data_IF_922703685719
#
_entry.id   IF_922703685719
#
_cell.length_a   1.000
_cell.length_b   1.000
_cell.length_c   1.000
_cell.angle_alpha   90.00
_cell.angle_beta   90.00
_cell.angle_gamma   90.00
#
_symmetry.space_group_name_H-M   'P 1'
#
loop_
_entity.id
_entity.type
_entity.pdbx_description
1 polymer ?
#
# COMPACT_ATOMS: atom_id res chain seq x y z
N UNK A 1 -44.43 -2.96 58.66
CA UNK A 1 -43.18 -3.22 58.23
C UNK A 1 -43.13 -2.22 57.37
N UNK A 2 -42.76 -0.98 57.20
CA UNK A 2 -41.57 -0.27 57.78
C UNK A 2 -40.05 -0.46 57.67
N UNK A 3 -39.55 0.21 56.70
CA UNK A 3 -38.04 1.00 57.03
C UNK A 3 -37.57 1.00 55.74
N UNK A 4 -37.02 2.10 55.38
CA UNK A 4 -36.57 3.12 55.85
C UNK A 4 -34.73 3.26 54.91
N UNK A 5 -34.62 4.09 54.33
CA UNK A 5 -33.09 4.49 53.51
C UNK A 5 -32.96 5.29 52.38
N UNK A 6 -33.10 6.27 52.54
CA UNK A 6 -32.41 7.65 51.74
C UNK A 6 -30.79 8.15 51.86
N UNK A 7 -30.17 8.63 50.76
CA UNK A 7 -28.73 8.84 51.13
C UNK A 7 -27.77 8.00 51.28
N UNK A 8 -26.91 8.18 50.16
CA UNK A 8 -25.58 8.62 50.36
C UNK A 8 -24.48 8.79 48.80
N UNK A 9 -24.43 10.41 49.34
CA UNK A 9 -22.77 11.01 48.23
C UNK A 9 -21.75 10.02 48.34
N UNK A 10 -20.63 10.51 47.49
CA UNK A 10 -19.19 10.60 47.75
C UNK A 10 -19.00 9.31 46.70
N UNK A 11 -17.63 9.00 45.90
CA UNK A 11 -16.66 10.14 45.77
C UNK A 11 -15.84 9.82 44.32
N UNK A 12 -15.47 11.26 43.78
CA UNK A 12 -14.53 11.82 43.21
C UNK A 12 -13.27 10.70 43.12
N UNK A 13 -12.78 10.04 41.89
CA UNK A 13 -11.37 9.77 42.30
C UNK A 13 -10.70 10.29 40.82
N UNK A 14 -10.05 11.09 41.36
CA UNK A 14 -8.51 11.95 40.80
C UNK A 14 -7.76 11.18 40.29
N UNK A 15 -7.46 10.83 39.29
CA UNK A 15 -6.36 10.38 38.50
C UNK A 15 -5.06 11.18 37.90
N UNK A 16 -4.15 11.58 38.64
CA UNK A 16 -3.48 12.28 38.70
C UNK A 16 -1.87 11.72 38.40
N UNK A 17 -1.51 11.83 37.10
CA UNK A 17 0.02 11.08 36.61
C UNK A 17 0.59 11.94 36.04
N UNK A 18 1.24 12.55 36.72
CA UNK A 18 2.99 13.14 36.99
C UNK A 18 2.96 14.05 35.16
N UNK A 19 3.07 15.34 35.41
CA UNK A 19 4.53 16.05 35.33
C UNK A 19 5.59 15.87 35.17
N UNK A 20 6.17 14.97 33.84
CA UNK A 20 7.62 15.12 34.04
C UNK A 20 7.83 16.50 33.51
N UNK A 21 9.28 16.99 34.21
CA UNK A 21 9.90 18.48 34.31
C UNK A 21 11.03 18.54 33.26
N UNK A 22 10.42 19.18 31.94
CA UNK A 22 11.18 19.09 30.91
C UNK A 22 12.65 20.71 31.03
N UNK A 23 13.73 20.32 30.51
CA UNK A 23 14.44 21.21 31.03
C UNK A 23 14.38 22.23 30.14
N UNK A 24 15.00 23.94 30.33
CA UNK A 24 14.42 25.03 29.84
C UNK A 24 15.13 24.97 27.88
N UNK A 25 15.06 25.42 27.09
CA UNK A 25 15.71 25.50 26.24
C UNK A 25 16.91 26.79 26.60
N UNK A 26 18.12 26.56 25.55
CA UNK A 26 18.88 28.13 25.71
C UNK A 26 18.51 28.83 24.96
N UNK A 27 18.73 30.01 25.52
CA UNK A 27 19.20 31.55 24.19
C UNK A 27 19.56 31.92 23.59
N UNK A 28 19.40 31.68 22.30
CA UNK A 28 20.28 32.06 21.33
C UNK A 28 19.12 32.29 19.85
N UNK A 29 19.31 33.03 19.11
CA UNK A 29 19.65 34.51 18.66
C UNK A 29 18.81 35.18 17.77
N UNK A 30 18.73 36.44 17.88
CA UNK A 30 18.29 37.31 16.68
C UNK A 30 18.74 37.53 15.50
N UNK A 31 18.26 36.70 14.69
CA UNK A 31 18.62 37.04 13.34
C UNK A 31 17.96 38.47 12.62
N UNK A 32 18.45 38.96 12.36
CA UNK A 32 17.93 40.65 11.64
C UNK A 32 18.03 39.87 10.24
N UNK A 33 16.69 40.71 10.03
CA UNK A 33 15.69 40.31 7.77
C UNK A 33 16.71 41.35 7.19
N UNK A 34 17.18 40.95 6.51
CA UNK A 34 17.26 41.63 5.13
C UNK A 34 16.93 41.44 4.35
N UNK A 35 16.08 42.36 3.45
CA UNK A 35 15.00 42.04 1.98
C UNK A 35 16.03 42.63 1.02
N UNK A 36 16.07 41.13 0.41
CA UNK A 36 16.73 40.92 -1.17
C UNK A 36 15.91 40.27 -1.61
N UNK A 37 15.41 40.41 -3.00
CA UNK A 37 15.20 40.01 -4.44
C UNK A 37 14.32 39.10 -4.91
N UNK A 38 13.59 39.67 -5.08
CA UNK A 38 12.40 38.71 -6.21
C UNK A 38 13.38 38.42 -7.34
N UNK A 39 13.82 37.01 -7.25
CA UNK A 39 14.33 36.05 -8.35
C UNK A 39 13.12 35.47 -9.34
N UNK A 40 12.76 36.38 -10.69
CA UNK A 40 11.77 35.85 -11.23
C UNK A 40 12.43 34.41 -11.85
N UNK A 41 12.10 33.54 -11.38
CA UNK A 41 11.56 32.16 -11.38
C UNK A 41 11.05 31.75 -12.44
N UNK A 42 11.47 31.65 -13.50
CA UNK A 42 10.76 30.89 -15.28
C UNK A 42 9.91 30.08 -14.74
N UNK A 43 8.39 29.61 -15.46
CA UNK A 43 7.90 28.30 -14.68
C UNK A 43 8.96 27.44 -15.80
N UNK A 44 9.68 26.83 -14.80
CA UNK A 44 9.86 25.25 -15.15
C UNK A 44 8.68 24.13 -14.93
N UNK A 45 8.59 24.31 -16.35
CA UNK A 45 8.32 23.08 -16.97
C UNK A 45 8.65 22.15 -16.21
N UNK A 46 8.75 21.26 -15.39
CA UNK A 46 8.48 20.38 -14.82
C UNK A 46 7.03 19.84 -15.27
N UNK A 47 6.88 18.71 -16.52
CA UNK A 47 6.13 18.03 -16.85
C UNK A 47 6.85 16.83 -16.23
N UNK A 48 6.77 16.64 -14.70
CA UNK A 48 6.74 15.46 -14.03
C UNK A 48 5.39 14.65 -15.02
N UNK A 49 6.04 13.75 -15.76
CA UNK A 49 4.99 12.70 -16.15
C UNK A 49 4.35 12.39 -15.08
N UNK A 50 3.22 13.05 -14.87
CA UNK A 50 2.75 12.36 -12.98
C UNK A 50 2.53 11.03 -13.68
N UNK A 51 3.23 10.19 -12.49
CA UNK A 51 2.71 8.69 -12.81
C UNK A 51 1.35 8.66 -11.99
N UNK A 52 0.49 8.63 -12.87
CA UNK A 52 -1.05 8.87 -13.37
C UNK A 52 -1.42 7.36 -14.30
N UNK A 53 -2.10 6.77 -12.91
CA UNK A 53 -2.98 5.68 -13.84
C UNK A 53 -4.04 6.17 -14.76
N UNK A 54 -3.93 5.58 -16.24
CA UNK A 54 -5.52 5.99 -17.04
C UNK A 54 -6.82 5.11 -16.06
N UNK A 55 -7.86 5.73 -16.62
CA UNK A 55 -9.02 5.17 -16.39
C UNK A 55 -8.69 3.72 -16.22
N UNK A 56 -8.95 3.49 -17.55
CA UNK A 56 -8.71 1.93 -17.62
C UNK A 56 -7.73 1.17 -17.24
N UNK A 57 -6.80 2.00 -16.58
CA UNK A 57 -5.24 1.31 -15.63
C UNK A 57 -5.83 0.78 -14.62
N UNK A 58 -6.67 2.35 -14.09
CA UNK A 58 -7.45 1.90 -12.78
C UNK A 58 -8.65 1.07 -12.62
N UNK A 59 -8.93 0.67 -13.50
CA UNK A 59 -10.25 -0.65 -13.32
C UNK A 59 -9.43 -1.50 -13.87
N UNK A 60 -8.47 -1.75 -14.99
CA UNK A 60 -7.65 -2.98 -14.75
C UNK A 60 -7.45 -3.14 -13.46
N UNK A 61 -6.50 -2.64 -12.67
CA UNK A 61 -5.86 -2.98 -11.13
C UNK A 61 -6.62 -3.34 -10.24
N UNK A 62 -8.49 -2.73 -10.30
CA UNK A 62 -9.15 -2.94 -9.32
C UNK A 62 -10.01 -4.38 -9.76
N UNK A 63 -9.75 -4.71 -11.12
CA UNK A 63 -10.49 -6.07 -11.19
C UNK A 63 -9.53 -7.38 -10.60
N UNK A 64 -8.39 -7.06 -11.01
CA UNK A 64 -7.23 -7.74 -10.73
C UNK A 64 -7.24 -7.92 -9.30
N UNK A 65 -7.08 -6.83 -8.62
CA UNK A 65 -6.88 -6.94 -7.34
C UNK A 65 -8.24 -7.94 -6.37
N UNK A 66 -9.70 -7.22 -7.14
CA UNK A 66 -10.64 -8.36 -6.18
C UNK A 66 -10.69 -9.34 -6.20
N UNK A 67 -9.95 -10.40 -7.09
CA UNK A 67 -9.51 -11.52 -7.08
C UNK A 67 -8.07 -12.15 -6.89
N UNK A 68 -7.35 -11.20 -6.29
CA UNK A 68 -5.90 -11.54 -5.76
C UNK A 68 -6.22 -11.47 -4.06
N UNK A 69 -5.74 -12.84 -4.11
CA UNK A 69 -5.94 -13.27 -2.68
C UNK A 69 -4.77 -13.40 -1.58
N UNK A 70 -3.54 -13.18 -2.38
CA UNK A 70 -2.66 -13.57 -1.72
C UNK A 70 -1.63 -12.59 -2.27
N UNK A 71 -1.53 -11.08 -3.06
CA UNK A 71 -1.18 -10.22 -3.54
C UNK A 71 -0.59 -9.42 -1.80
N UNK A 72 0.30 -8.52 -1.41
CA UNK A 72 0.88 -7.89 -0.13
C UNK A 72 0.42 -6.39 -0.94
N UNK A 73 0.29 -5.69 -0.04
CA UNK A 73 0.51 -4.34 0.22
C UNK A 73 1.71 -3.84 -0.71
N UNK A 74 2.93 -4.32 -0.37
CA UNK A 74 4.11 -3.52 -1.48
C UNK A 74 3.79 -4.27 -2.48
N UNK A 75 3.40 -5.61 -2.99
CA UNK A 75 3.06 -5.95 -4.02
C UNK A 75 2.03 -4.99 -5.31
N UNK A 76 1.22 -5.01 -4.73
CA UNK A 76 -0.27 -4.02 -4.98
C UNK A 76 0.69 -2.33 -5.49
N UNK A 77 1.12 -2.03 -4.68
CA UNK A 77 1.74 -0.66 -4.92
C UNK A 77 3.03 -0.95 -6.36
N UNK A 78 3.86 -2.23 -6.63
CA UNK A 78 4.32 -2.80 -7.26
C UNK A 78 3.95 -2.39 -8.54
N UNK A 79 2.68 -3.22 -8.65
CA UNK A 79 2.31 -3.31 -9.73
C UNK A 79 1.65 -1.83 -10.26
N UNK A 80 0.85 -1.27 -9.48
CA UNK A 80 0.22 0.36 -9.82
C UNK A 80 1.64 1.06 -10.21
N UNK A 81 2.74 0.86 -9.77
CA UNK A 81 3.78 2.10 -9.64
C UNK A 81 4.02 1.56 -11.55
N UNK A 82 4.40 0.37 -11.67
CA UNK A 82 4.39 -0.40 -13.27
C UNK A 82 3.37 0.49 -14.30
N UNK A 83 2.15 0.24 -14.12
CA UNK A 83 0.88 0.41 -15.00
C UNK A 83 1.14 2.16 -15.06
N UNK A 84 1.59 2.52 -13.60
CA UNK A 84 2.00 4.13 -14.03
C UNK A 84 2.74 4.55 -14.72
N UNK A 85 3.69 3.56 -15.21
CA UNK A 85 4.87 3.73 -16.37
C UNK A 85 6.34 3.60 -15.34
N UNK A 86 6.10 3.51 -14.02
CA UNK A 86 7.86 3.24 -13.07
C UNK A 86 8.19 2.24 -13.85
N UNK A 87 9.60 2.41 -14.50
CA UNK A 87 10.36 1.80 -15.39
C UNK A 87 11.58 1.12 -14.44
N UNK A 88 11.86 1.77 -13.35
CA UNK A 88 12.95 1.89 -12.59
C UNK A 88 12.71 -0.01 -11.90
N UNK A 89 13.43 -0.93 -12.00
CA UNK A 89 13.52 -1.92 -11.53
C UNK A 89 14.16 -1.79 -9.96
N UNK A 90 13.02 -2.72 -8.99
CA UNK A 90 13.87 -2.26 -7.56
C UNK A 90 14.26 -3.67 -7.32
N UNK A 91 14.87 -4.28 -8.20
CA UNK A 91 15.45 -5.40 -7.85
C UNK A 91 16.33 -6.04 -9.19
N UNK A 92 17.40 -5.65 -9.67
CA UNK A 92 18.27 -5.44 -11.02
C UNK A 92 18.93 -6.61 -10.95
N UNK A 93 19.04 -7.32 -10.05
CA UNK A 93 19.29 -8.72 -9.81
C UNK A 93 18.95 -9.74 -10.05
N UNK A 94 17.56 -9.86 -10.08
CA UNK A 94 16.59 -10.95 -10.24
C UNK A 94 16.12 -10.89 -11.78
N UNK A 95 16.87 -9.97 -12.66
CA UNK A 95 16.18 -10.17 -14.00
C UNK A 95 15.15 -8.86 -14.32
N UNK A 96 15.11 -8.74 -15.64
CA UNK A 96 14.08 -7.40 -16.06
C UNK A 96 12.71 -8.13 -15.93
N UNK A 97 12.64 -9.44 -15.63
CA UNK A 97 11.26 -9.51 -15.85
C UNK A 97 10.84 -10.36 -14.22
N UNK A 98 10.06 -9.40 -13.76
CA UNK A 98 8.93 -9.36 -12.60
C UNK A 98 7.82 -10.40 -12.74
N UNK A 99 7.21 -11.49 -11.32
CA UNK A 99 6.61 -12.07 -11.64
C UNK A 99 5.56 -12.01 -10.14
N UNK A 100 4.46 -11.43 -9.91
CA UNK A 100 3.62 -11.72 -9.16
C UNK A 100 2.81 -12.32 -8.87
N UNK A 101 2.84 -13.70 -7.63
CA UNK A 101 1.44 -14.17 -7.45
C UNK A 101 0.40 -13.58 -7.32
N UNK A 102 -0.99 -13.67 -8.15
CA UNK A 102 -1.88 -12.86 -7.82
C UNK A 102 -3.22 -13.32 -7.04
N UNK A 103 -3.19 -14.84 -7.35
CA UNK A 103 -4.21 -15.46 -6.65
C UNK A 103 -3.87 -16.94 -6.90
N UNK A 104 -4.15 -17.79 -6.18
CA UNK A 104 -4.55 -19.50 -5.96
C UNK A 104 -5.66 -19.91 -5.38
N UNK A 105 -6.26 -20.56 -5.83
CA UNK A 105 -7.51 -21.40 -5.25
C UNK A 105 -7.64 -22.66 -6.11
N UNK A 106 -8.51 -23.15 -5.18
CA UNK A 106 -8.74 -25.23 -5.86
C UNK A 106 -9.77 -24.76 -6.52
N UNK A 107 -10.27 -25.20 -7.70
CA UNK A 107 -11.42 -25.49 -8.46
C UNK A 107 -11.70 -26.48 -8.75
N UNK A 108 -13.15 -26.89 -8.69
CA UNK A 108 -13.57 -28.04 -9.37
C UNK A 108 -13.70 -28.40 -10.76
N UNK A 109 -13.29 -29.54 -11.93
CA UNK A 109 -13.43 -29.24 -13.03
C UNK A 109 -13.92 -30.84 -12.64
N UNK A 110 -15.37 -30.39 -13.74
CA UNK A 110 -16.46 -31.79 -13.64
C UNK A 110 -15.63 -33.10 -14.59
N UNK A 111 -14.94 -32.81 -15.42
CA UNK A 111 -14.34 -34.09 -16.05
C UNK A 111 -12.69 -34.25 -15.38
N UNK A 112 -12.02 -33.61 -14.69
CA UNK A 112 -10.68 -33.72 -14.15
C UNK A 112 -10.54 -33.58 -13.15
N UNK A 113 -11.23 -33.26 -12.05
CA UNK A 113 -11.07 -33.56 -10.95
C UNK A 113 -10.82 -32.19 -10.31
N UNK A 114 -10.39 -31.89 -8.55
CA UNK A 114 -9.78 -30.74 -8.29
C UNK A 114 -8.87 -30.26 -8.73
N UNK A 115 -8.39 -28.86 -9.65
CA UNK A 115 -7.28 -28.42 -9.78
C UNK A 115 -7.00 -27.20 -9.05
N UNK A 116 -5.69 -26.99 -8.99
CA UNK A 116 -5.35 -25.54 -7.75
C UNK A 116 -5.04 -24.81 -9.41
N UNK A 117 -5.84 -23.53 -9.30
CA UNK A 117 -5.65 -21.97 -10.21
C UNK A 117 -4.92 -20.66 -9.78
N UNK A 118 -3.71 -20.80 -10.58
CA UNK A 118 -2.94 -19.88 -10.31
C UNK A 118 -3.33 -18.48 -11.22
N UNK A 119 -3.20 -17.37 -10.34
CA UNK A 119 -3.07 -16.49 -11.47
C UNK A 119 -2.12 -15.47 -11.12
N UNK A 120 -1.50 -14.62 -12.05
CA UNK A 120 -0.17 -13.94 -11.74
C UNK A 120 0.05 -12.84 -13.01
N UNK A 121 0.63 -11.32 -12.30
CA UNK A 121 1.00 -10.75 -13.15
C UNK A 121 2.21 -10.43 -13.33
N UNK A 122 2.99 -10.66 -14.99
CA UNK A 122 4.06 -10.64 -14.84
C UNK A 122 4.58 -9.30 -15.82
N UNK A 123 5.53 -8.65 -15.51
CA UNK A 123 6.04 -7.72 -15.67
C UNK A 123 7.52 -7.52 -16.63
N UNK A 124 8.03 -6.51 -17.44
CA UNK A 124 9.02 -6.86 -17.81
C UNK A 124 9.67 -5.25 -18.30
N UNK A 125 10.66 -4.96 -17.46
CA UNK A 125 11.23 -3.62 -16.83
C UNK A 125 12.01 -2.86 -18.20
N UNK A 126 12.36 -4.03 -18.90
CA UNK A 126 12.86 -3.64 -20.00
C UNK A 126 11.90 -3.05 -21.03
N UNK A 127 11.26 -3.91 -21.73
CA UNK A 127 10.32 -3.99 -22.49
C UNK A 127 8.93 -2.25 -21.98
N UNK A 128 8.81 -2.28 -20.75
CA UNK A 128 6.98 -2.00 -20.23
C UNK A 128 6.20 -2.68 -20.23
N UNK A 129 5.48 -4.09 -21.40
CA UNK A 129 5.32 -4.79 -21.05
C UNK A 129 4.88 -5.42 -19.69
N UNK A 130 3.36 -5.91 -19.58
CA UNK A 130 2.80 -6.61 -19.03
C UNK A 130 1.87 -7.21 -19.37
N UNK A 131 1.61 -8.65 -18.20
CA UNK A 131 0.59 -10.03 -19.03
C UNK A 131 -0.01 -10.33 -17.69
N UNK A 132 -1.15 -10.76 -18.04
CA UNK A 132 -1.70 -11.62 -16.75
C UNK A 132 -1.81 -13.13 -17.31
N UNK A 133 -1.52 -14.00 -16.31
CA UNK A 133 -1.12 -15.05 -16.90
C UNK A 133 -2.16 -16.02 -15.55
N UNK A 134 -2.52 -17.08 -16.43
CA UNK A 134 -3.40 -17.93 -15.74
C UNK A 134 -2.77 -19.72 -15.67
N UNK A 135 -2.69 -20.52 -14.52
CA UNK A 135 -1.95 -21.60 -14.90
C UNK A 135 -3.33 -22.56 -13.83
N UNK A 136 -2.94 -23.72 -14.49
CA UNK A 136 -3.81 -24.96 -14.20
C UNK A 136 -2.46 -25.93 -13.51
N UNK A 137 -2.67 -26.38 -12.24
CA UNK A 137 -2.16 -27.55 -11.66
C UNK A 137 -3.29 -28.99 -11.36
N UNK A 138 -2.80 -29.58 -12.21
CA UNK A 138 -3.67 -30.54 -11.49
C UNK A 138 -3.84 -31.34 -9.68
N UNK A 139 -4.33 -31.72 -9.31
CA UNK A 139 -4.06 -32.30 -8.04
C UNK A 139 -4.24 -33.75 -7.99
N UNK A 140 -2.90 -34.05 -7.28
CA UNK A 140 -2.76 -35.84 -7.21
C UNK A 140 -4.03 -36.03 -6.37
N UNK A 141 -5.01 -36.72 -7.51
CA UNK A 141 -6.16 -37.75 -6.44
C UNK A 141 -4.99 -39.08 -5.62
N UNK A 142 -5.17 -38.89 -4.48
CA UNK A 142 -4.75 -39.68 -3.44
C UNK A 142 -5.66 -41.05 -3.83
N UNK A 143 -4.67 -42.26 -4.62
CA UNK A 143 -5.35 -43.38 -5.11
C UNK A 143 -4.95 -44.37 -3.73
#
# INVERSE_FOLDING_TARGET
QQQAGSQQMMSQQQTVLHAQPNPPPPPTSVRSATPQQITIAAPINSNPAALELTREQMLQAQEMFKNANIVSRTEKALILGFMAGVRENPCPTYGNVVTIKLSESQESHHVEGPMMVETHFQMNYNTGEWKRIKKYKTLPTVS
#
